data_IF_443717879061
#
_entry.id   IF_443717879061
#
_cell.length_a   1.000
_cell.length_b   1.000
_cell.length_c   1.000
_cell.angle_alpha   90.00
_cell.angle_beta   90.00
_cell.angle_gamma   90.00
#
_symmetry.space_group_name_H-M   'P 1'
#
loop_
_entity.id
_entity.type
_entity.pdbx_description
1 polymer ?
#
# COMPACT_ATOMS: atom_id res chain seq x y z
N UNK A 1 2.83 2.73 2.70
CA UNK A 1 1.17 2.06 2.55
C UNK A 1 1.16 2.68 4.52
N UNK A 2 1.81 1.90 5.53
CA UNK A 2 1.14 2.50 6.72
C UNK A 2 1.27 3.93 6.97
N UNK A 3 2.59 4.68 6.39
CA UNK A 3 2.59 6.06 6.64
C UNK A 3 1.74 7.45 5.72
N UNK A 4 0.81 5.92 5.02
CA UNK A 4 -0.54 6.72 4.53
C UNK A 4 -1.60 6.86 5.60
N UNK A 5 -1.77 5.25 6.17
CA UNK A 5 -3.06 5.11 6.89
C UNK A 5 -3.20 5.93 8.18
N UNK A 6 -3.03 6.69 8.78
CA UNK A 6 -2.36 7.19 10.04
C UNK A 6 -3.83 8.07 10.65
N UNK A 7 -3.63 8.27 11.73
CA UNK A 7 -5.37 8.92 12.58
C UNK A 7 -5.33 10.32 12.80
N UNK A 8 -4.38 10.86 11.66
CA UNK A 8 -3.91 12.02 11.78
C UNK A 8 -5.03 13.21 11.03
N UNK A 9 -5.52 14.39 11.13
CA UNK A 9 -6.67 14.53 10.05
C UNK A 9 -6.71 15.20 9.22
N UNK A 10 -5.25 15.72 8.76
CA UNK A 10 -4.85 16.50 7.27
C UNK A 10 -3.47 16.83 7.42
N UNK A 11 -3.12 16.25 5.70
CA UNK A 11 -1.65 16.22 5.63
C UNK A 11 -1.68 15.96 4.22
N UNK A 12 -2.25 17.05 3.36
CA UNK A 12 -2.33 16.77 2.13
C UNK A 12 -1.60 16.92 0.61
N UNK A 13 -0.48 17.56 0.94
CA UNK A 13 0.61 17.47 0.30
C UNK A 13 1.48 15.70 0.66
N UNK A 14 1.92 15.43 2.09
CA UNK A 14 2.30 14.09 2.20
C UNK A 14 1.92 13.05 1.90
N UNK A 15 0.06 12.93 1.89
CA UNK A 15 -0.85 12.44 1.44
C UNK A 15 -1.07 11.91 -0.18
N UNK A 16 -0.48 13.04 -0.86
CA UNK A 16 -0.58 12.89 -2.30
C UNK A 16 0.67 12.57 -2.69
N UNK A 17 2.15 12.64 -1.89
CA UNK A 17 3.11 12.13 -2.51
C UNK A 17 3.32 10.79 -2.06
N UNK A 18 2.49 10.01 -0.86
CA UNK A 18 2.14 8.74 -0.85
C UNK A 18 1.62 8.17 -2.33
N UNK A 19 0.31 9.30 -2.50
CA UNK A 19 -0.66 8.40 -3.30
C UNK A 19 0.10 8.17 -4.90
N UNK A 20 0.87 9.48 -4.84
CA UNK A 20 1.74 9.38 -6.15
C UNK A 20 2.53 7.95 -5.87
N UNK A 21 3.24 7.77 -4.75
CA UNK A 21 4.25 6.55 -4.42
C UNK A 21 3.36 5.67 -5.20
N UNK A 22 2.51 4.49 -4.76
CA UNK A 22 1.49 3.94 -4.86
C UNK A 22 1.31 3.53 -6.37
N UNK A 23 0.91 5.09 -6.88
CA UNK A 23 0.56 4.63 -7.91
C UNK A 23 1.49 4.49 -9.03
N UNK A 24 2.39 5.05 -9.19
CA UNK A 24 3.81 4.59 -9.71
C UNK A 24 4.24 2.91 -9.43
N UNK A 25 3.98 2.78 -8.35
CA UNK A 25 4.66 1.45 -8.03
C UNK A 25 3.22 0.25 -8.40
N UNK A 26 2.50 0.57 -8.74
CA UNK A 26 1.12 -0.41 -8.88
C UNK A 26 1.48 -0.49 -10.75
N UNK A 27 2.02 0.34 -11.04
CA UNK A 27 2.35 0.96 -13.06
C UNK A 27 3.50 0.16 -13.05
N UNK A 28 4.36 0.28 -12.53
CA UNK A 28 5.87 -0.13 -12.71
C UNK A 28 6.10 -1.73 -12.43
N UNK A 29 5.51 -2.11 -11.45
CA UNK A 29 6.31 -3.46 -10.80
C UNK A 29 5.69 -4.26 -11.77
N UNK A 30 3.92 -4.52 -12.10
CA UNK A 30 4.15 -5.28 -12.96
C UNK A 30 4.83 -5.86 -14.55
N UNK A 31 5.26 -4.70 -15.10
CA UNK A 31 6.33 -4.56 -15.91
C UNK A 31 7.66 -4.96 -16.13
N UNK A 32 8.33 -4.66 -14.88
CA UNK A 32 9.10 -5.79 -14.66
C UNK A 32 9.26 -7.03 -14.34
N UNK A 33 7.79 -7.47 -13.99
CA UNK A 33 8.16 -8.43 -13.83
C UNK A 33 7.68 -9.57 -14.87
N UNK A 34 7.61 -9.07 -15.89
CA UNK A 34 6.81 -9.20 -17.58
C UNK A 34 8.73 -9.41 -18.09
N UNK A 35 8.58 -8.32 -18.08
CA UNK A 35 10.34 -7.91 -18.59
C UNK A 35 11.25 -7.61 -17.59
N UNK A 36 12.26 -8.78 -17.33
CA UNK A 36 12.92 -8.04 -15.66
C UNK A 36 14.20 -7.08 -16.83
N UNK A 37 14.03 -6.79 -17.91
CA UNK A 37 15.15 -6.16 -18.72
C UNK A 37 14.40 -4.70 -19.02
N UNK A 38 13.85 -4.40 -18.31
CA UNK A 38 12.94 -2.88 -18.67
C UNK A 38 13.62 -1.65 -17.86
N UNK A 39 14.99 -1.30 -18.25
CA UNK A 39 15.50 -0.58 -17.40
C UNK A 39 14.72 0.82 -16.62
N UNK A 40 13.42 1.14 -18.10
CA UNK A 40 13.15 2.49 -17.13
C UNK A 40 12.27 2.76 -16.19
N UNK A 41 11.72 1.10 -16.39
CA UNK A 41 10.71 0.34 -14.92
C UNK A 41 11.15 0.65 -13.79
N UNK A 42 12.99 -0.49 -13.76
CA UNK A 42 13.22 -0.67 -12.70
C UNK A 42 14.06 0.72 -12.06
N UNK A 43 14.02 1.68 -12.98
CA UNK A 43 14.52 3.03 -12.42
C UNK A 43 13.58 3.91 -11.97
N UNK A 44 12.37 3.79 -11.84
CA UNK A 44 11.42 4.21 -11.21
C UNK A 44 10.98 3.60 -9.96
N UNK A 45 10.98 2.12 -10.09
CA UNK A 45 11.09 1.30 -8.46
C UNK A 45 12.31 1.47 -7.95
N UNK A 46 13.31 1.24 -8.18
CA UNK A 46 14.29 1.40 -7.01
C UNK A 46 14.01 3.16 -6.71
N UNK A 47 14.03 4.05 -7.36
CA UNK A 47 13.91 5.71 -7.04
C UNK A 47 12.37 5.73 -5.78
N UNK A 48 11.48 4.77 -6.40
CA UNK A 48 10.02 4.37 -5.49
C UNK A 48 10.47 3.95 -4.15
N UNK A 49 11.25 3.03 -4.29
CA UNK A 49 11.86 2.24 -3.11
C UNK A 49 12.15 2.89 -2.45
N UNK A 50 13.49 4.04 -2.17
CA UNK A 50 14.00 5.13 -1.72
C UNK A 50 13.20 5.93 -1.13
N UNK A 51 12.11 6.65 -1.98
CA UNK A 51 11.37 7.51 -1.65
C UNK A 51 10.40 6.85 -0.16
N UNK A 52 10.04 5.80 -0.42
CA UNK A 52 9.00 5.34 0.68
C UNK A 52 9.56 4.68 1.74
N UNK A 53 11.39 4.52 1.64
CA UNK A 53 12.03 4.00 2.82
C UNK A 53 12.68 5.49 4.01
N UNK A 54 12.90 6.29 3.47
CA UNK A 54 14.29 7.45 3.76
C UNK A 54 13.07 8.39 4.41
N UNK A 55 12.20 7.96 5.22
CA UNK A 55 11.27 8.74 6.22
C UNK A 55 10.69 10.04 5.34
N UNK A 56 10.72 10.18 4.48
CA UNK A 56 10.08 11.63 3.68
C UNK A 56 8.69 11.10 3.35
N UNK A 57 7.73 10.19 3.55
CA UNK A 57 7.03 10.24 3.28
C UNK A 57 6.01 10.42 4.59
N UNK A 58 6.70 10.36 5.75
CA UNK A 58 5.99 10.28 6.89
C UNK A 58 6.51 11.32 7.78
N UNK A 59 6.58 12.59 6.62
CA UNK A 59 7.30 13.71 7.52
C UNK A 59 5.39 14.92 8.13
N UNK A 60 5.58 14.88 9.17
CA UNK A 60 4.52 16.00 9.92
C UNK A 60 3.22 14.85 10.15
N UNK A 61 3.33 13.26 9.99
CA UNK A 61 2.48 12.63 10.49
C UNK A 61 2.99 12.37 11.69
N UNK A 62 2.11 11.27 12.34
CA UNK A 62 2.23 10.39 13.30
C UNK A 62 2.35 8.68 12.47
N UNK A 63 3.12 7.96 13.06
CA UNK A 63 3.56 6.71 12.25
C UNK A 63 2.68 5.78 13.15
N UNK A 64 2.20 4.85 12.58
CA UNK A 64 1.62 3.40 13.16
C UNK A 64 2.63 2.67 12.55
N UNK A 65 3.12 2.06 13.27
CA UNK A 65 3.59 0.12 12.45
C UNK A 65 2.89 -0.83 13.04
N UNK A 66 1.70 -0.72 13.19
CA UNK A 66 0.80 -1.70 13.49
C UNK A 66 1.09 -3.51 12.49
N UNK A 67 1.03 -3.01 11.46
CA UNK A 67 1.11 -4.40 10.15
C UNK A 67 2.49 -4.70 10.60
N UNK A 68 3.01 -3.94 10.64
CA UNK A 68 4.96 -4.36 10.90
C UNK A 68 5.17 -5.02 12.35
N UNK A 69 4.86 -4.69 13.37
CA UNK A 69 4.63 -5.39 14.63
C UNK A 69 4.09 -6.50 14.47
N UNK A 70 2.64 -6.91 14.24
CA UNK A 70 2.03 -7.88 13.82
C UNK A 70 3.30 -8.95 12.66
N UNK A 71 3.88 -8.55 11.74
CA UNK A 71 4.50 -9.54 10.61
C UNK A 71 5.43 -9.70 11.37
N UNK A 72 6.63 -9.06 12.21
CA UNK A 72 7.73 -9.21 12.56
C UNK A 72 8.19 -10.45 12.77
N UNK A 73 7.08 -11.04 14.14
CA UNK A 73 7.14 -12.12 14.44
C UNK A 73 6.83 -13.74 13.34
N UNK A 74 6.20 -13.08 12.97
CA UNK A 74 6.01 -14.25 11.52
C UNK A 74 7.04 -14.33 10.79
N UNK A 75 8.00 -13.36 10.55
CA UNK A 75 8.88 -13.38 9.37
C UNK A 75 10.20 -14.11 10.47
N UNK A 76 10.27 -13.93 11.52
CA UNK A 76 10.94 -14.73 12.49
C UNK A 76 10.97 -16.12 12.71
N UNK A 77 9.75 -16.60 13.35
CA UNK A 77 9.41 -17.76 12.98
C UNK A 77 8.97 -18.58 11.75
N UNK A 78 8.68 -18.22 10.94
CA UNK A 78 8.48 -19.04 9.88
C UNK A 78 9.67 -18.73 8.40
N UNK A 79 10.31 -17.86 8.36
CA UNK A 79 11.47 -17.60 7.56
C UNK A 79 11.00 -17.40 6.51
N UNK A 80 10.05 -15.98 6.96
CA UNK A 80 9.21 -15.64 5.17
C UNK A 80 9.53 -14.51 5.42
N UNK A 81 9.98 -13.64 3.84
CA UNK A 81 10.63 -12.74 3.20
C UNK A 81 9.75 -11.54 3.52
N UNK A 82 10.12 -10.30 4.16
CA UNK A 82 9.81 -9.59 5.52
C UNK A 82 8.11 -8.48 4.48
N UNK A 83 8.52 -8.55 2.99
CA UNK A 83 7.57 -8.22 2.20
C UNK A 83 6.54 -8.51 1.66
N UNK A 84 6.42 -10.11 1.43
CA UNK A 84 5.60 -11.19 1.29
C UNK A 84 4.47 -11.29 2.69
N UNK A 85 5.08 -11.29 3.84
CA UNK A 85 4.55 -11.31 5.10
C UNK A 85 3.69 -10.30 5.39
N UNK A 86 4.29 -8.75 4.80
CA UNK A 86 3.41 -7.82 5.29
C UNK A 86 2.32 -7.61 4.21
N UNK A 87 2.55 -8.18 2.79
CA UNK A 87 1.42 -8.39 1.71
C UNK A 87 0.19 -9.11 2.14
N UNK A 88 0.60 -10.40 3.23
CA UNK A 88 -0.33 -10.80 3.69
C UNK A 88 -1.06 -10.09 4.63
N UNK A 89 -0.19 -9.41 5.89
CA UNK A 89 -1.13 -9.02 6.40
C UNK A 89 -1.62 -7.87 6.75
N UNK A 90 -1.36 -6.97 5.50
CA UNK A 90 -1.78 -5.24 5.15
C UNK A 90 -3.30 -5.42 4.91
N UNK A 91 -3.51 -6.06 3.92
CA UNK A 91 -5.25 -6.02 3.48
C UNK A 91 -5.38 -6.56 4.82
N UNK A 92 -5.53 -7.63 5.25
CA UNK A 92 -6.61 -8.08 6.62
C UNK A 92 -6.16 -7.17 7.86
N UNK A 93 -5.43 -6.33 8.08
CA UNK A 93 -5.34 -4.94 8.65
C UNK A 93 -6.26 -4.18 8.24
N UNK A 94 -6.31 -3.73 6.94
CA UNK A 94 -7.28 -2.93 6.32
C UNK A 94 -8.66 -3.03 6.93
N UNK A 95 -8.97 -4.45 6.39
CA UNK A 95 -10.77 -4.87 6.77
C UNK A 95 -10.80 -4.81 7.93
N UNK A 96 -10.02 -5.04 9.10
CA UNK A 96 -10.28 -4.73 10.72
C UNK A 96 -10.70 -3.47 10.95
N UNK A 97 -9.60 -2.49 10.64
CA UNK A 97 -9.62 -1.14 10.81
C UNK A 97 -9.97 0.19 10.51
N UNK A 98 -10.30 0.07 8.77
CA UNK A 98 -11.44 1.08 8.05
C UNK A 98 -12.51 1.76 9.09
N UNK A 99 -12.96 1.45 9.82
CA UNK A 99 -14.11 2.07 10.35
C UNK A 99 -13.57 2.98 11.14
N UNK A 100 -12.57 3.02 11.55
CA UNK A 100 -11.44 3.87 12.52
C UNK A 100 -11.37 5.52 11.68
N UNK A 101 -11.35 4.93 10.19
CA UNK A 101 -10.71 6.60 9.92
C UNK A 101 -11.33 5.84 8.36
N UNK A 102 -12.77 6.03 7.72
CA UNK A 102 -13.01 5.69 6.21
C UNK A 102 -12.79 6.83 5.78
N UNK A 103 -13.05 8.09 5.93
CA UNK A 103 -12.49 8.99 5.02
C UNK A 103 -11.22 8.87 4.47
N UNK A 104 -10.14 8.33 5.15
CA UNK A 104 -8.91 7.85 4.93
C UNK A 104 -8.53 6.84 3.50
N UNK A 105 -9.47 5.96 3.75
CA UNK A 105 -9.74 4.65 3.18
C UNK A 105 -10.45 4.68 1.93
N UNK A 106 -11.64 6.00 2.20
CA UNK A 106 -12.23 6.27 0.91
C UNK A 106 -11.68 7.19 -0.06
N UNK A 107 -10.26 8.02 0.58
CA UNK A 107 -9.18 8.57 -0.46
C UNK A 107 -8.88 7.37 -0.78
N UNK A 108 -8.00 6.49 -0.30
CA UNK A 108 -7.30 5.64 -0.88
C UNK A 108 -7.49 5.02 -2.40
N UNK A 109 -9.17 4.60 -1.81
CA UNK A 109 -9.79 3.92 -3.54
C UNK A 109 -10.24 4.44 -4.46
N UNK A 110 -10.30 5.88 -3.79
CA UNK A 110 -10.20 6.75 -5.17
C UNK A 110 -9.01 7.14 -5.90
N UNK A 111 -8.42 7.34 -5.34
CA UNK A 111 -6.69 7.78 -5.33
C UNK A 111 -5.64 6.91 -5.78
N UNK A 112 -5.42 5.73 -5.34
CA UNK A 112 -4.82 4.69 -5.96
C UNK A 112 -5.36 4.13 -6.75
N UNK A 113 -6.78 3.62 -6.20
CA UNK A 113 -7.56 2.94 -7.38
C UNK A 113 -8.61 3.18 -8.11
N UNK A 114 -8.51 4.45 -8.60
CA UNK A 114 -9.93 5.05 -9.24
C UNK A 114 -10.75 4.34 -9.16
N UNK A 115 -11.49 3.56 -7.64
CA UNK A 115 -12.55 3.48 -7.60
C UNK A 115 -13.83 4.25 -7.64
N UNK A 116 -14.96 3.99 -8.41
CA UNK A 116 -16.02 5.18 -8.50
C UNK A 116 -16.94 4.74 -7.27
N UNK A 117 -17.11 5.99 -6.88
CA UNK A 117 -18.16 6.39 -5.57
C UNK A 117 -19.62 6.37 -6.15
N UNK A 118 -19.79 6.64 -7.32
CA UNK A 118 -21.08 6.77 -7.61
C UNK A 118 -21.99 5.94 -7.40
N UNK A 119 -23.28 5.67 -6.19
CA UNK A 119 -24.39 4.95 -6.08
C UNK A 119 -23.75 3.74 -4.96
N UNK A 120 -22.64 4.10 -4.73
CA UNK A 120 -22.10 2.88 -3.90
C UNK A 120 -22.14 3.56 -2.26
N UNK A 121 -22.57 2.65 -1.28
CA UNK A 121 -21.28 2.58 -0.01
C UNK A 121 -20.64 3.05 0.24
N UNK A 122 -19.99 3.42 1.38
CA UNK A 122 -18.78 3.88 2.13
C UNK A 122 -18.13 2.29 2.05
N UNK A 123 -18.29 1.05 2.63
CA UNK A 123 -18.20 -0.06 2.98
C UNK A 123 -17.97 -0.41 1.42
N UNK A 124 -18.58 -0.67 0.57
CA UNK A 124 -18.06 -1.30 -1.01
C UNK A 124 -17.09 -0.81 -1.93
N UNK A 125 -17.40 0.55 -1.45
CA UNK A 125 -15.78 1.53 -2.06
C UNK A 125 -14.46 0.90 -1.34
N UNK A 126 -14.73 0.73 -0.10
CA UNK A 126 -13.39 0.13 0.88
C UNK A 126 -12.90 -1.18 0.43
N UNK A 127 -14.21 -1.67 0.58
CA UNK A 127 -13.88 -3.56 0.25
C UNK A 127 -13.68 -3.52 -1.33
N UNK A 128 -13.89 -3.08 -2.25
CA UNK A 128 -13.09 -2.99 -3.49
C UNK A 128 -11.77 -2.84 -3.77
N UNK A 129 -11.47 -1.76 -2.85
CA UNK A 129 -10.07 -1.38 -2.91
C UNK A 129 -9.13 -2.06 -2.51
N UNK A 130 -9.74 -2.81 -1.07
CA UNK A 130 -8.51 -3.61 -0.73
C UNK A 130 -8.99 -4.83 -1.41
N UNK A 131 -10.14 -5.28 -2.11
CA UNK A 131 -9.93 -6.22 -2.79
C UNK A 131 -8.53 -6.55 -4.24
N UNK A 132 -8.95 -5.11 -4.59
CA UNK A 132 -7.53 -4.82 -5.53
C UNK A 132 -6.08 -4.76 -5.01
N UNK A 133 -5.59 -4.38 -4.10
CA UNK A 133 -4.97 -4.43 -3.23
C UNK A 133 -4.57 -5.74 -3.13
N UNK A 134 -5.58 -6.69 -2.02
CA UNK A 134 -5.17 -8.02 -2.46
C UNK A 134 -4.67 -8.54 -3.60
N UNK A 135 -5.31 -8.55 -5.10
CA UNK A 135 -5.25 -8.85 -6.20
C UNK A 135 -3.97 -8.64 -6.63
N UNK A 136 -3.15 -7.37 -6.84
CA UNK A 136 -2.30 -6.86 -6.94
C UNK A 136 -1.05 -7.85 -6.27
N UNK A 137 -0.81 -7.81 -4.60
CA UNK A 137 -0.20 -8.33 -3.81
C UNK A 137 0.21 -9.70 -4.60
N UNK A 138 -1.02 -10.66 -4.76
CA UNK A 138 -1.09 -11.91 -5.12
C UNK A 138 -0.63 -12.05 -6.36
N UNK A 139 -0.82 -11.04 -7.30
CA UNK A 139 0.13 -11.27 -8.69
C UNK A 139 1.49 -10.63 -9.06
N UNK A 140 1.92 -10.24 -7.93
CA UNK A 140 3.01 -9.30 -8.52
C UNK A 140 4.04 -9.97 -7.12
N UNK A 141 3.53 -9.68 -5.58
CA UNK A 141 4.46 -10.16 -4.65
C UNK A 141 4.82 -11.65 -4.16
N UNK A 142 3.24 -12.29 -3.88
CA UNK A 142 3.31 -13.48 -3.70
C UNK A 142 3.50 -14.79 -4.48
N UNK A 143 3.41 -14.61 -5.60
CA UNK A 143 4.05 -15.60 -6.64
C UNK A 143 5.23 -15.57 -6.58
N UNK A 144 6.37 -15.16 -6.52
CA UNK A 144 7.65 -14.80 -6.60
C UNK A 144 7.90 -15.60 -5.13
N UNK A 145 7.53 -15.69 -4.30
CA UNK A 145 8.28 -16.03 -2.87
C UNK A 145 7.64 -17.54 -2.89
#
# INVERSE_FOLDING_TARGET
MERYFVPDDYHDFSDRMCESTMVSLIHHLPKVLKNPSDYESWAEIMWIGNVAHNTLLGKGKSEDWASHNIEHPLSAYYDIAHGAGLAVIFPAWMKYVWRENPKMMIQYAKKVWNVENIGKEEEEIVMEAIAKTEEFYNSSVLRQS
#
